data_IF_315521473842
#
_entry.id   IF_315521473842
#
_cell.length_a   1.000
_cell.length_b   1.000
_cell.length_c   1.000
_cell.angle_alpha   90.00
_cell.angle_beta   90.00
_cell.angle_gamma   90.00
#
_symmetry.space_group_name_H-M   'P 1'
#
loop_
_entity.id
_entity.type
_entity.pdbx_description
1 polymer ?
#
# COMPACT_ATOMS: atom_id res chain seq x y z
N UNK A 1 41.43 -8.65 -14.69
CA UNK A 1 40.79 -9.81 -13.90
C UNK A 1 40.13 -7.89 -13.34
N UNK A 2 39.19 -7.89 -13.04
CA UNK A 2 38.43 -6.81 -12.87
C UNK A 2 37.81 -7.39 -11.58
N UNK A 3 38.28 -6.77 -10.44
CA UNK A 3 37.15 -6.62 -9.15
C UNK A 3 36.03 -5.81 -9.09
N UNK A 4 34.77 -6.81 -9.20
CA UNK A 4 33.14 -6.93 -8.68
C UNK A 4 33.66 -6.63 -7.12
N UNK A 5 33.95 -5.17 -7.12
CA UNK A 5 33.45 -4.69 -5.43
C UNK A 5 32.02 -4.96 -5.30
N UNK A 6 31.18 -6.51 -4.71
CA UNK A 6 29.88 -6.60 -4.37
C UNK A 6 29.87 -5.19 -3.16
N UNK A 7 29.04 -4.26 -3.44
CA UNK A 7 28.79 -2.89 -2.45
C UNK A 7 27.84 -3.96 -1.05
N UNK A 8 28.30 -4.34 -0.44
CA UNK A 8 27.59 -5.03 0.77
C UNK A 8 26.72 -4.19 1.23
N UNK A 9 25.75 -4.89 1.71
CA UNK A 9 24.04 -3.82 2.04
C UNK A 9 24.41 -3.82 3.30
N UNK A 10 24.47 -2.28 3.64
CA UNK A 10 24.57 -1.98 4.78
C UNK A 10 23.83 -2.80 6.14
N UNK A 11 24.15 -2.78 6.78
CA UNK A 11 23.72 -3.68 8.08
C UNK A 11 22.03 -3.39 8.67
N UNK A 12 21.63 -4.05 8.81
CA UNK A 12 20.01 -4.25 9.50
C UNK A 12 19.88 -3.09 10.44
N UNK A 13 20.86 -3.13 11.36
CA UNK A 13 21.02 -1.72 12.29
C UNK A 13 21.56 -0.29 11.62
N UNK A 14 22.54 -0.52 10.98
CA UNK A 14 22.90 0.80 10.44
C UNK A 14 21.61 1.71 9.58
N UNK A 15 20.68 0.75 8.84
CA UNK A 15 19.54 1.24 8.03
C UNK A 15 18.58 1.87 9.35
N UNK A 16 18.46 0.93 10.25
CA UNK A 16 17.38 1.46 11.30
C UNK A 16 17.82 3.14 11.65
N UNK A 17 19.00 2.83 12.23
CA UNK A 17 19.83 4.06 12.69
C UNK A 17 19.49 5.29 11.95
N UNK A 18 19.84 5.08 10.44
CA UNK A 18 19.59 6.28 9.33
C UNK A 18 18.24 6.46 9.25
N UNK A 19 17.21 5.99 9.64
CA UNK A 19 16.01 5.64 9.55
C UNK A 19 15.42 6.91 10.84
N UNK A 20 16.20 6.56 11.98
CA UNK A 20 16.32 7.40 12.86
C UNK A 20 16.32 8.55 12.80
N UNK A 21 17.27 8.74 12.18
CA UNK A 21 17.79 10.24 12.03
C UNK A 21 16.76 10.96 10.95
N UNK A 22 16.19 10.28 10.14
CA UNK A 22 15.67 10.80 8.78
C UNK A 22 14.42 11.58 9.79
N UNK A 23 13.84 10.76 10.59
CA UNK A 23 12.87 10.93 11.65
C UNK A 23 13.14 12.41 12.39
N UNK A 24 14.33 12.05 13.04
CA UNK A 24 14.65 13.20 13.99
C UNK A 24 14.41 14.73 12.99
N UNK A 25 15.03 14.65 11.81
CA UNK A 25 15.51 15.62 10.96
C UNK A 25 14.36 16.21 10.61
N UNK A 26 12.96 15.41 10.25
CA UNK A 26 11.78 16.14 9.82
C UNK A 26 11.21 16.45 10.93
N UNK A 27 11.05 16.10 12.55
CA UNK A 27 10.35 16.67 13.91
C UNK A 27 11.53 17.77 14.03
N UNK A 28 12.65 18.17 13.85
CA UNK A 28 13.59 18.99 13.99
C UNK A 28 13.11 20.19 13.45
N UNK A 29 12.79 20.20 12.02
CA UNK A 29 12.17 20.70 10.69
C UNK A 29 10.36 21.02 10.85
N UNK A 30 9.92 20.57 12.31
CA UNK A 30 8.27 20.88 12.42
C UNK A 30 7.42 19.87 11.37
N UNK A 31 8.14 18.91 11.28
CA UNK A 31 6.99 18.02 9.80
C UNK A 31 7.17 16.73 10.63
N UNK A 32 6.87 16.33 11.73
CA UNK A 32 6.34 15.40 12.31
C UNK A 32 5.28 14.51 11.77
N UNK A 33 5.52 13.29 11.21
CA UNK A 33 4.30 12.43 10.64
C UNK A 33 3.35 12.02 12.01
N UNK A 34 4.12 11.57 12.82
CA UNK A 34 3.55 11.47 13.96
C UNK A 34 2.36 12.04 14.85
N UNK A 35 2.31 13.17 14.11
CA UNK A 35 1.81 14.37 15.19
C UNK A 35 0.34 14.52 13.88
N UNK A 36 -0.01 13.93 12.54
CA UNK A 36 -0.80 13.95 11.36
C UNK A 36 -1.61 12.77 12.15
N UNK A 37 -3.03 13.19 13.02
CA UNK A 37 -3.97 12.00 13.38
C UNK A 37 -4.83 11.70 12.64
N UNK A 38 -5.26 12.54 11.52
CA UNK A 38 -6.18 12.14 10.71
C UNK A 38 -5.86 12.40 9.14
N UNK A 39 -6.12 11.64 7.98
CA UNK A 39 -5.81 12.16 6.86
C UNK A 39 -6.98 11.75 5.77
N UNK A 40 -7.59 12.53 5.24
CA UNK A 40 -9.16 12.33 4.43
C UNK A 40 -8.65 11.46 3.19
N UNK A 41 -8.91 10.00 3.32
CA UNK A 41 -9.33 9.46 2.10
C UNK A 41 -10.62 9.38 1.35
N UNK A 42 -10.42 9.60 -0.12
CA UNK A 42 -11.86 9.79 -0.86
C UNK A 42 -12.11 8.53 -1.20
N UNK A 43 -11.00 7.59 -1.61
CA UNK A 43 -11.33 6.86 -2.58
C UNK A 43 -10.02 5.46 -1.96
N UNK A 44 -10.24 4.21 -1.94
CA UNK A 44 -9.25 3.01 -1.70
C UNK A 44 -8.86 2.53 -3.62
N UNK A 45 -7.44 1.78 -3.26
CA UNK A 45 -6.71 1.45 -4.99
C UNK A 45 -7.87 0.59 -5.75
N UNK A 46 -8.84 0.02 -5.53
CA UNK A 46 -9.47 -0.84 -6.54
C UNK A 46 -10.53 0.27 -6.89
N UNK A 47 -11.11 1.00 -6.19
CA UNK A 47 -12.02 1.83 -6.70
C UNK A 47 -12.00 3.04 -7.29
N UNK A 48 -10.22 3.60 -7.30
CA UNK A 48 -10.03 3.98 -8.08
C UNK A 48 -9.55 3.75 -9.80
N UNK A 49 -9.50 2.40 -9.55
CA UNK A 49 -8.99 1.84 -10.82
C UNK A 49 -10.20 2.09 -12.05
N UNK A 50 -11.25 1.45 -11.06
CA UNK A 50 -12.83 1.16 -11.14
C UNK A 50 -13.72 2.35 -12.51
N UNK A 51 -13.59 3.65 -11.40
CA UNK A 51 -13.96 4.81 -11.69
C UNK A 51 -13.33 5.28 -13.04
N UNK A 52 -11.84 5.45 -12.84
CA UNK A 52 -11.21 5.49 -13.94
C UNK A 52 -12.02 4.75 -15.66
N UNK A 53 -11.50 3.22 -15.63
CA UNK A 53 -11.93 2.77 -16.29
C UNK A 53 -13.76 3.15 -17.06
N UNK A 54 -14.41 3.05 -15.80
CA UNK A 54 -15.42 3.58 -15.61
C UNK A 54 -16.14 4.92 -16.94
N UNK A 55 -15.41 5.74 -16.12
CA UNK A 55 -14.96 6.99 -16.71
C UNK A 55 -14.22 7.29 -18.44
N UNK A 56 -12.98 6.49 -18.35
CA UNK A 56 -12.67 6.77 -19.79
C UNK A 56 -13.59 5.71 -20.76
N UNK A 57 -14.86 4.67 -20.27
CA UNK A 57 -15.54 4.24 -21.46
C UNK A 57 -16.26 5.28 -21.53
N UNK A 58 -16.99 5.91 -20.70
CA UNK A 58 -17.95 7.22 -21.12
C UNK A 58 -17.35 8.23 -21.86
N UNK A 59 -15.88 8.80 -21.70
CA UNK A 59 -15.51 9.58 -22.66
C UNK A 59 -15.21 9.18 -24.27
N UNK A 60 -14.29 8.22 -23.74
CA UNK A 60 -13.90 7.22 -25.24
C UNK A 60 -14.41 6.36 -26.11
N UNK A 61 -15.69 5.45 -25.24
CA UNK A 61 -16.50 4.64 -25.51
C UNK A 61 -15.63 3.83 -26.03
N UNK A 62 -16.05 2.28 -27.43
CA UNK A 62 -14.87 1.02 -27.01
C UNK A 62 -14.01 1.82 -28.46
N UNK A 63 -12.99 3.37 -28.37
CA UNK A 63 -12.20 3.07 -29.25
C UNK A 63 -11.40 2.25 -29.38
N UNK A 64 -11.04 1.54 -30.96
CA UNK A 64 -9.86 0.65 -31.14
C UNK A 64 -8.25 0.83 -30.89
N UNK A 65 -7.93 0.24 -30.46
CA UNK A 65 -6.58 0.41 -30.20
C UNK A 65 -5.90 0.94 -31.98
N UNK A 66 -4.85 1.87 -31.74
CA UNK A 66 -4.09 2.12 -33.16
C UNK A 66 -3.76 0.75 -34.18
N UNK A 67 -4.32 0.59 -34.87
CA UNK A 67 -3.79 -0.56 -35.95
C UNK A 67 -2.58 0.45 -36.78
N UNK A 68 -1.38 -0.51 -36.27
CA UNK A 68 0.05 -0.32 -36.87
C UNK A 68 0.50 -1.25 -37.73
N UNK A 69 -0.62 -1.92 -38.62
CA UNK A 69 -0.56 -2.83 -39.49
C UNK A 69 0.40 -2.17 -40.70
N UNK A 70 1.37 -2.56 -41.23
CA UNK A 70 1.51 -2.12 -42.80
C UNK A 70 3.03 -0.51 -42.15
N UNK A 71 2.91 0.09 -40.66
CA UNK A 71 3.60 0.90 -40.73
C UNK A 71 5.20 0.77 -40.22
N UNK A 72 6.11 1.58 -40.44
CA UNK A 72 7.56 1.38 -39.75
C UNK A 72 7.35 1.87 -38.65
N UNK A 73 8.67 0.99 -37.71
CA UNK A 73 8.77 1.70 -36.58
C UNK A 73 8.46 2.66 -36.06
N UNK A 74 9.07 3.89 -36.92
CA UNK A 74 9.37 5.40 -36.13
C UNK A 74 7.37 5.65 -36.39
N UNK A 75 6.78 5.32 -37.52
CA UNK A 75 5.53 5.66 -38.09
C UNK A 75 4.36 5.16 -36.91
N UNK A 76 4.37 3.63 -36.88
CA UNK A 76 3.75 3.01 -35.56
C UNK A 76 3.93 3.98 -34.39
N UNK A 77 5.14 4.32 -33.58
CA UNK A 77 5.27 5.08 -32.41
C UNK A 77 5.11 6.53 -32.34
N UNK A 78 4.67 7.04 -33.66
CA UNK A 78 4.19 8.00 -34.01
C UNK A 78 2.45 8.56 -33.59
N UNK A 79 2.20 6.91 -34.48
CA UNK A 79 0.68 7.12 -34.60
C UNK A 79 0.24 6.71 -32.87
N UNK A 80 0.62 5.83 -32.23
CA UNK A 80 0.23 5.27 -30.91
C UNK A 80 0.68 6.26 -29.91
N UNK A 81 1.72 7.62 -30.15
CA UNK A 81 1.51 8.81 -29.16
C UNK A 81 1.08 9.34 -29.91
N UNK A 82 0.09 9.94 -31.00
CA UNK A 82 -0.70 10.60 -31.04
C UNK A 82 -2.08 10.62 -30.80
N UNK A 83 -2.58 9.24 -30.65
CA UNK A 83 -3.88 8.86 -30.35
C UNK A 83 -3.93 8.55 -28.80
N UNK A 84 -2.37 8.39 -28.01
CA UNK A 84 -2.27 8.43 -26.47
C UNK A 84 -2.55 10.11 -26.02
N UNK A 85 -1.99 11.15 -26.65
CA UNK A 85 -2.12 12.38 -26.51
C UNK A 85 -3.55 12.95 -26.76
N UNK A 86 -3.93 12.48 -27.80
CA UNK A 86 -5.63 12.92 -28.01
C UNK A 86 -6.87 12.15 -27.08
N UNK A 87 -6.38 10.96 -26.05
CA UNK A 87 -6.77 10.53 -25.07
C UNK A 87 -6.62 11.08 -24.16
N UNK A 88 -5.17 11.56 -23.93
CA UNK A 88 -5.08 11.96 -22.95
C UNK A 88 -5.79 13.06 -22.81
N UNK A 89 -5.99 14.26 -23.14
CA UNK A 89 -6.39 15.71 -23.78
C UNK A 89 -7.56 15.50 -23.17
N UNK A 90 -8.77 14.22 -23.83
CA UNK A 90 -10.15 14.32 -23.64
C UNK A 90 -9.94 14.07 -22.16
N UNK A 91 -9.49 13.11 -21.38
CA UNK A 91 -9.18 12.89 -19.80
C UNK A 91 -8.97 13.93 -19.31
N UNK A 92 -8.29 14.90 -19.63
CA UNK A 92 -7.52 15.55 -18.73
C UNK A 92 -8.52 16.81 -18.81
N UNK A 93 -9.55 16.84 -20.02
CA UNK A 93 -10.45 18.21 -19.84
C UNK A 93 -11.76 17.92 -18.82
N UNK A 94 -11.44 16.35 -18.18
CA UNK A 94 -12.31 16.14 -16.82
C UNK A 94 -11.88 15.35 -15.95
N UNK A 95 -10.35 16.22 -15.21
CA UNK A 95 -10.26 15.11 -14.18
C UNK A 95 -10.89 14.51 -13.39
N UNK A 96 -10.65 13.20 -13.11
CA UNK A 96 -11.26 12.77 -11.47
C UNK A 96 -10.11 13.05 -10.33
N UNK A 97 -10.29 13.74 -9.31
CA UNK A 97 -9.53 14.02 -8.37
C UNK A 97 -9.76 13.20 -7.27
N UNK A 98 -8.77 12.55 -6.66
CA UNK A 98 -8.76 11.61 -5.95
C UNK A 98 -7.79 12.12 -4.52
N UNK A 99 -8.00 11.20 -2.91
CA UNK A 99 -6.99 11.12 -2.15
C UNK A 99 -6.77 10.46 -1.89
N UNK A 100 -5.84 9.38 -1.43
CA UNK A 100 -5.96 8.21 -1.01
C UNK A 100 -4.56 7.94 -0.19
N UNK A 101 -4.55 6.86 0.63
CA UNK A 101 -3.13 6.77 1.45
C UNK A 101 -3.20 5.10 1.69
N UNK A 102 -1.54 4.83 1.98
CA UNK A 102 -0.93 3.50 2.05
C UNK A 102 0.50 3.47 1.74
N UNK A 103 0.97 2.27 2.01
CA UNK A 103 2.64 2.04 2.20
C UNK A 103 3.17 2.30 0.99
N UNK A 104 4.34 2.79 0.49
CA UNK A 104 4.94 2.09 -0.01
C UNK A 104 5.88 1.44 -0.34
N UNK A 105 5.20 0.56 -1.53
CA UNK A 105 5.92 -0.86 -1.61
C UNK A 105 7.19 -1.00 -2.94
N UNK A 106 7.15 0.64 -3.35
CA UNK A 106 8.28 0.71 -4.71
C UNK A 106 8.61 1.79 -4.63
N UNK A 107 9.75 2.38 -4.95
CA UNK A 107 9.92 3.69 -5.41
C UNK A 107 11.28 3.69 -6.32
N UNK A 108 11.10 4.52 -7.86
CA UNK A 108 11.52 4.63 -8.81
C UNK A 108 12.04 6.22 -8.86
N UNK A 109 13.32 6.54 -8.42
CA UNK A 109 13.57 8.59 -8.75
C UNK A 109 14.21 8.15 -10.43
N UNK A 110 13.45 9.00 -11.40
CA UNK A 110 14.20 9.31 -12.60
C UNK A 110 14.41 11.36 -12.67
N UNK A 111 15.70 11.40 -11.55
CA UNK A 111 15.74 13.02 -11.91
C UNK A 111 14.78 13.57 -11.25
N UNK A 112 13.68 14.43 -12.20
CA UNK A 112 12.73 15.65 -12.29
C UNK A 112 11.60 14.60 -11.48
N UNK A 113 11.35 13.52 -11.96
CA UNK A 113 10.23 12.31 -11.70
C UNK A 113 10.43 11.51 -11.11
N UNK A 114 9.49 10.97 -10.28
CA UNK A 114 9.49 9.39 -9.65
C UNK A 114 8.24 8.88 -9.95
N UNK A 115 8.30 7.73 -9.70
CA UNK A 115 7.13 6.49 -9.72
C UNK A 115 7.31 5.64 -8.60
N UNK A 116 5.89 5.70 -7.88
CA UNK A 116 6.15 4.98 -6.77
C UNK A 116 4.43 4.10 -6.40
N UNK A 117 4.76 3.02 -5.90
CA UNK A 117 3.29 2.05 -5.97
C UNK A 117 3.01 2.09 -4.21
N UNK A 118 2.15 2.73 -3.77
CA UNK A 118 1.20 2.87 -2.72
C UNK A 118 0.34 1.09 -2.64
N UNK A 119 0.48 0.71 -1.57
CA UNK A 119 -0.32 -0.25 -1.08
C UNK A 119 -1.05 -0.09 -0.23
N UNK A 120 -2.67 -0.35 -0.36
CA UNK A 120 -3.78 -0.22 0.84
C UNK A 120 -3.92 -1.61 1.11
N UNK A 121 -5.58 -1.72 1.98
CA UNK A 121 -5.98 -2.84 2.29
C UNK A 121 -6.70 -3.23 0.83
N UNK A 122 -6.77 -3.23 -0.31
CA UNK A 122 -7.67 -3.18 -1.39
C UNK A 122 -6.93 -3.86 -2.40
N UNK A 123 -5.33 -3.03 -2.51
CA UNK A 123 -4.71 -3.10 -3.58
C UNK A 123 -3.38 -2.84 -3.66
N UNK A 124 -2.90 -2.02 -5.03
CA UNK A 124 -1.71 -1.33 -5.08
C UNK A 124 -2.30 -0.48 -6.43
N UNK A 125 -1.50 0.91 -6.49
CA UNK A 125 -1.54 2.20 -6.91
C UNK A 125 -0.44 2.81 -7.37
N UNK A 126 -0.29 2.77 -8.75
CA UNK A 126 0.82 3.77 -9.21
C UNK A 126 0.47 4.87 -8.93
N UNK A 127 1.59 5.93 -8.30
CA UNK A 127 1.79 7.17 -8.50
C UNK A 127 2.70 7.84 -8.93
N UNK A 128 2.28 8.93 -9.61
CA UNK A 128 3.87 10.03 -11.00
C UNK A 128 4.10 10.89 -9.91
N UNK A 129 5.02 11.13 -9.54
CA UNK A 129 5.08 12.03 -8.09
C UNK A 129 6.66 13.25 -9.49
N UNK A 130 5.89 14.02 -9.69
CA UNK A 130 6.95 15.03 -10.40
C UNK A 130 7.35 16.35 -9.33
N UNK A 131 8.42 17.24 -9.58
CA UNK A 131 8.77 17.74 -8.63
C UNK A 131 8.45 19.47 -9.14
N UNK A 132 8.02 19.53 -10.41
CA UNK A 132 7.31 20.50 -11.30
C UNK A 132 5.52 20.59 -10.55
N UNK A 133 4.86 19.54 -10.25
CA UNK A 133 3.59 19.17 -9.75
C UNK A 133 3.63 19.35 -8.20
N UNK A 134 4.36 18.80 -7.21
CA UNK A 134 4.45 18.97 -5.92
C UNK A 134 5.53 20.08 -5.70
N UNK A 135 6.12 20.70 -5.49
CA UNK A 135 7.27 21.27 -5.48
C UNK A 135 8.82 21.14 -4.98
N UNK A 136 9.81 22.19 -5.55
CA UNK A 136 10.61 21.24 -5.21
C UNK A 136 11.25 20.65 -3.76
N UNK A 137 10.64 21.45 -2.71
CA UNK A 137 11.16 20.92 -1.19
C UNK A 137 10.61 19.63 -0.59
N UNK A 138 8.99 19.31 -1.62
CA UNK A 138 8.38 18.06 -1.22
C UNK A 138 8.81 17.26 -1.77
N UNK A 139 9.37 17.86 -3.00
CA UNK A 139 9.92 16.02 -4.28
C UNK A 139 11.40 15.77 -3.19
N UNK A 140 12.02 16.96 -2.67
CA UNK A 140 13.19 16.47 -2.28
C UNK A 140 12.88 15.95 -0.86
N UNK A 141 12.21 16.08 -0.41
CA UNK A 141 11.48 15.18 1.06
C UNK A 141 11.25 13.71 0.91
N UNK A 142 10.17 13.77 -0.59
CA UNK A 142 10.29 12.55 -1.08
C UNK A 142 11.27 11.63 -1.30
N UNK A 143 11.96 12.09 -1.97
CA UNK A 143 13.28 11.44 -2.41
C UNK A 143 14.30 10.30 -1.42
N UNK A 144 14.28 11.64 -0.30
CA UNK A 144 14.62 10.71 0.86
C UNK A 144 13.77 9.41 1.58
N UNK A 145 12.37 9.41 1.56
CA UNK A 145 12.04 8.91 2.10
C UNK A 145 12.33 7.18 1.63
N UNK A 146 11.63 6.47 2.56
CA UNK A 146 12.45 5.03 2.74
C UNK A 146 10.91 4.31 1.97
N UNK A 147 11.31 2.76 1.67
CA UNK A 147 10.27 1.86 1.02
C UNK A 147 9.73 1.54 2.56
N UNK A 148 8.50 0.98 2.95
CA UNK A 148 7.51 1.34 3.95
C UNK A 148 6.93 2.49 4.35
N UNK A 149 7.16 3.34 4.20
CA UNK A 149 6.81 4.44 4.87
C UNK A 149 5.33 4.73 4.18
N UNK A 150 4.51 5.20 4.71
CA UNK A 150 3.37 5.26 4.54
C UNK A 150 3.18 7.31 3.82
N UNK A 151 2.12 7.32 2.75
CA UNK A 151 1.76 8.14 2.54
C UNK A 151 0.37 8.26 2.24
N UNK A 152 -0.45 9.74 2.36
CA UNK A 152 -1.25 10.53 1.18
C UNK A 152 -0.91 11.00 0.66
N UNK A 153 -1.91 11.20 -0.58
CA UNK A 153 -1.52 11.34 -2.30
C UNK A 153 -2.84 12.14 -2.51
N UNK A 154 -2.74 12.73 -2.73
CA UNK A 154 -4.04 13.73 -3.34
C UNK A 154 -3.45 14.52 -5.28
N UNK A 155 -4.08 13.98 -6.19
CA UNK A 155 -3.94 14.13 -7.61
C UNK A 155 -5.09 13.63 -8.15
N UNK A 156 -4.94 13.49 -9.15
CA UNK A 156 -6.25 13.23 -10.60
C UNK A 156 -5.17 11.71 -11.40
N UNK A 157 -6.20 11.11 -11.55
CA UNK A 157 -6.00 9.61 -12.49
C UNK A 157 -5.71 10.14 -13.48
N UNK A 158 -4.78 9.20 -13.84
CA UNK A 158 -4.23 9.31 -15.61
C UNK A 158 -4.30 8.35 -15.88
N UNK A 159 -3.76 7.71 -17.58
CA UNK A 159 -3.24 6.19 -17.96
C UNK A 159 -1.81 6.94 -18.43
N UNK A 160 -0.72 6.20 -18.32
CA UNK A 160 0.35 6.11 -18.63
C UNK A 160 0.65 5.94 -19.80
N UNK A 161 1.67 5.76 -20.82
CA UNK A 161 1.81 5.59 -21.98
C UNK A 161 1.88 4.15 -22.47
N UNK A 162 2.49 3.52 -20.84
CA UNK A 162 2.54 1.71 -20.97
C UNK A 162 1.58 0.97 -20.48
N UNK A 163 0.30 2.06 -20.46
CA UNK A 163 -1.42 1.47 -20.43
C UNK A 163 -1.45 1.78 -18.84
N UNK A 164 -0.79 1.54 -17.86
CA UNK A 164 -0.91 1.84 -16.29
C UNK A 164 -1.40 2.92 -16.02
N UNK A 165 -3.03 2.43 -15.20
CA UNK A 165 -3.79 4.06 -14.41
C UNK A 165 -2.95 4.20 -13.31
N UNK A 166 -2.56 5.62 -13.54
CA UNK A 166 -1.74 5.47 -11.88
C UNK A 166 -2.30 7.19 -11.26
N UNK A 167 -2.26 7.77 -10.51
CA UNK A 167 -2.32 8.85 -9.73
C UNK A 167 -0.79 10.13 -9.87
N UNK A 168 -1.38 10.84 -11.03
CA UNK A 168 -0.65 12.49 -10.69
C UNK A 168 -0.95 12.74 -9.10
N UNK A 169 0.54 13.06 -8.79
CA UNK A 169 0.55 13.51 -7.53
C UNK A 169 0.20 15.19 -7.82
N UNK A 170 -0.48 15.73 -7.07
CA UNK A 170 -0.40 17.33 -6.92
C UNK A 170 -0.07 17.61 -5.34
N UNK A 171 -0.15 16.68 -4.41
CA UNK A 171 0.03 16.61 -2.83
C UNK A 171 0.22 15.59 -2.27
N UNK A 172 1.41 15.66 -1.59
CA UNK A 172 2.03 14.28 -1.18
C UNK A 172 2.74 14.41 0.85
N UNK A 173 1.86 13.83 1.11
CA UNK A 173 2.08 13.55 2.74
C UNK A 173 2.72 12.37 3.33
N UNK A 174 3.92 12.72 3.71
CA UNK A 174 4.27 11.74 4.73
C UNK A 174 3.44 10.90 6.22
N UNK A 175 2.80 10.24 6.47
CA UNK A 175 1.84 9.94 7.14
C UNK A 175 2.54 9.55 8.31
N UNK A 176 3.00 8.24 7.98
CA UNK A 176 4.17 7.83 9.22
C UNK A 176 5.19 7.51 8.52
N UNK A 177 6.22 7.07 9.13
CA UNK A 177 8.31 6.92 9.39
C UNK A 177 8.32 5.52 9.35
N UNK A 178 8.43 4.61 8.37
CA UNK A 178 8.90 3.15 8.60
C UNK A 178 10.66 3.16 9.10
N UNK A 179 10.22 2.88 10.52
CA UNK A 179 11.77 2.70 11.27
C UNK A 179 12.50 1.65 10.97
N UNK A 180 11.88 0.18 10.99
CA UNK A 180 11.73 -1.20 10.35
C UNK A 180 12.32 -1.21 9.16
N UNK A 181 13.17 -2.06 8.41
CA UNK A 181 13.34 -2.25 7.75
C UNK A 181 12.28 -3.35 7.20
N UNK A 182 11.54 -3.57 5.98
CA UNK A 182 10.50 -4.44 5.60
C UNK A 182 12.25 -5.26 4.78
N UNK A 183 11.74 -6.60 4.75
CA UNK A 183 12.46 -8.28 4.26
C UNK A 183 12.45 -7.50 2.84
N UNK A 184 13.77 -8.30 2.21
CA UNK A 184 13.67 -8.29 0.79
C UNK A 184 12.50 -8.95 0.37
N UNK A 185 12.51 -8.17 -1.65
CA UNK A 185 10.81 -8.56 -2.23
C UNK A 185 11.06 -9.38 -2.83
N UNK A 186 11.76 -9.94 -3.02
CA UNK A 186 11.73 -11.35 -4.32
C UNK A 186 11.34 -12.81 -3.26
N UNK A 187 11.71 -13.13 -2.23
CA UNK A 187 11.26 -14.17 -1.61
C UNK A 187 10.30 -13.82 -0.62
N UNK A 188 10.08 -12.52 -0.41
CA UNK A 188 8.84 -12.54 1.28
C UNK A 188 9.88 -12.87 2.21
N UNK A 189 8.81 -13.44 3.32
CA UNK A 189 9.44 -14.22 4.46
C UNK A 189 9.16 -15.51 4.53
N UNK A 190 10.05 -16.19 4.08
CA UNK A 190 10.01 -17.84 4.33
C UNK A 190 10.22 -18.21 5.36
N UNK A 191 10.53 -18.13 6.41
CA UNK A 191 11.62 -18.20 7.46
C UNK A 191 9.60 -18.47 8.30
N UNK A 192 9.02 -19.76 8.55
CA UNK A 192 8.00 -20.14 9.50
C UNK A 192 8.22 -19.14 10.65
N UNK A 193 9.33 -19.76 11.64
CA UNK A 193 9.17 -18.64 12.95
C UNK A 193 9.08 -17.39 12.92
N UNK A 194 9.85 -16.79 12.28
CA UNK A 194 9.73 -15.62 12.04
C UNK A 194 8.33 -14.97 11.40
N UNK A 195 7.51 -15.70 10.41
CA UNK A 195 6.39 -15.32 10.06
C UNK A 195 5.30 -15.39 11.05
N UNK A 196 5.59 -16.46 11.83
CA UNK A 196 4.42 -16.67 13.04
C UNK A 196 5.01 -15.28 14.14
N UNK A 197 6.21 -15.14 14.24
CA UNK A 197 6.38 -14.23 15.75
C UNK A 197 6.31 -12.61 15.24
N UNK A 198 6.59 -12.08 13.81
CA UNK A 198 6.24 -10.84 13.20
C UNK A 198 4.96 -11.02 12.03
N UNK A 199 3.89 -11.62 12.65
CA UNK A 199 2.46 -11.48 11.46
C UNK A 199 2.26 -10.54 11.15
N UNK A 200 2.44 -8.96 11.75
CA UNK A 200 2.76 -7.79 10.47
C UNK A 200 3.00 -7.59 9.21
N UNK A 201 4.50 -8.27 9.50
CA UNK A 201 5.17 -7.97 8.57
C UNK A 201 4.90 -9.21 7.63
N UNK A 202 4.64 -10.27 7.87
CA UNK A 202 3.79 -11.80 6.79
C UNK A 202 2.73 -10.93 6.53
N UNK A 203 2.14 -10.38 6.82
CA UNK A 203 1.11 -9.76 6.28
C UNK A 203 0.97 -8.46 5.00
N UNK A 204 2.61 -7.85 5.03
CA UNK A 204 2.81 -6.71 4.54
C UNK A 204 3.53 -7.42 3.33
N UNK A 205 4.25 -8.74 3.69
CA UNK A 205 4.68 -9.08 2.36
C UNK A 205 4.29 -10.10 1.52
N UNK A 206 3.58 -11.32 2.62
CA UNK A 206 2.59 -11.79 1.78
C UNK A 206 1.20 -12.08 1.68
N UNK A 207 0.63 -11.30 0.50
CA UNK A 207 -0.46 -10.66 0.02
C UNK A 207 -1.97 -12.35 0.57
N UNK A 208 -1.42 -13.31 0.02
CA UNK A 208 -2.06 -14.73 0.05
C UNK A 208 -2.14 -14.95 1.53
N UNK A 209 -1.24 -14.64 2.06
CA UNK A 209 -1.33 -14.84 4.25
C UNK A 209 -2.69 -13.86 4.53
N UNK A 210 -2.62 -12.35 4.33
CA UNK A 210 -3.67 -11.75 4.31
C UNK A 210 -4.91 -12.06 3.84
N UNK A 211 -5.20 -12.47 2.92
CA UNK A 211 -6.46 -13.17 2.30
C UNK A 211 -7.35 -14.21 3.21
N UNK A 212 -6.06 -15.40 3.73
CA UNK A 212 -6.32 -16.31 4.55
C UNK A 212 -6.96 -15.45 5.91
N UNK A 213 -6.53 -14.23 6.42
CA UNK A 213 -6.97 -14.16 7.64
C UNK A 213 -8.34 -13.01 7.10
N UNK A 214 -8.45 -12.74 6.00
CA UNK A 214 -9.83 -11.82 5.93
C UNK A 214 -10.70 -12.85 5.14
N UNK A 215 -10.92 -14.21 4.54
CA UNK A 215 -11.72 -14.80 4.71
C UNK A 215 -11.78 -15.85 5.59
N UNK A 216 -10.85 -15.85 6.87
CA UNK A 216 -11.28 -16.25 8.58
C UNK A 216 -12.33 -15.31 8.91
N UNK A 217 -12.35 -14.46 8.61
CA UNK A 217 -12.74 -13.34 9.92
C UNK A 217 -14.25 -13.49 8.86
N UNK A 218 -14.33 -13.36 7.45
CA UNK A 218 -15.59 -13.56 6.81
C UNK A 218 -16.25 -14.97 7.19
N UNK A 219 -15.58 -15.85 7.54
CA UNK A 219 -16.37 -17.03 7.70
C UNK A 219 -16.84 -16.75 9.13
N UNK A 220 -16.41 -16.34 10.42
CA UNK A 220 -16.79 -16.06 11.71
C UNK A 220 -17.90 -15.21 11.43
N UNK A 221 -18.12 -14.18 11.01
CA UNK A 221 -18.87 -13.57 10.39
C UNK A 221 -20.10 -14.17 10.06
N UNK A 222 -20.00 -14.67 8.95
CA UNK A 222 -21.30 -15.51 8.52
C UNK A 222 -22.02 -16.28 9.42
N UNK A 223 -21.08 -16.95 10.22
CA UNK A 223 -21.63 -18.01 11.00
C UNK A 223 -22.50 -17.22 12.36
N UNK A 224 -21.79 -16.19 12.64
CA UNK A 224 -22.79 -15.18 13.72
C UNK A 224 -23.90 -14.61 13.12
N UNK A 225 -24.33 -14.56 12.10
CA UNK A 225 -25.05 -13.61 11.00
C UNK A 225 -26.03 -15.29 10.66
N UNK A 226 -26.03 -16.20 10.46
CA UNK A 226 -26.81 -17.26 10.17
C UNK A 226 -27.06 -17.89 12.02
N UNK A 227 -26.73 -17.86 12.79
CA UNK A 227 -27.12 -18.02 13.88
C UNK A 227 -28.32 -16.84 14.59
N UNK A 228 -27.90 -15.59 14.53
CA UNK A 228 -28.50 -14.18 14.58
C UNK A 228 -29.81 -14.15 14.10
N UNK A 229 -29.74 -14.72 12.94
CA UNK A 229 -31.10 -14.94 12.14
C UNK A 229 -32.06 -15.89 12.20
N UNK A 230 -31.30 -16.88 12.82
CA UNK A 230 -32.43 -17.36 13.45
C UNK A 230 -33.03 -17.49 15.14
N UNK A 231 -32.88 -16.09 15.64
CA UNK A 231 -32.96 -15.96 17.16
C UNK A 231 -32.33 -16.47 17.66
N UNK A 232 -31.45 -17.11 17.51
CA UNK A 232 -29.98 -17.09 18.58
C UNK A 232 -29.98 -16.06 18.94
N UNK A 233 -29.57 -16.15 20.73
CA UNK A 233 -28.07 -14.86 21.35
C UNK A 233 -27.08 -15.31 21.54
N UNK A 234 -26.58 -14.56 20.97
CA UNK A 234 -24.88 -14.68 21.13
C UNK A 234 -24.25 -14.33 22.38
N UNK A 235 -23.84 -14.79 23.62
CA UNK A 235 -23.90 -15.02 25.03
C UNK A 235 -22.09 -15.43 25.26
N UNK A 236 -21.52 -13.94 26.17
CA UNK A 236 -20.00 -14.48 26.97
C UNK A 236 -20.26 -15.18 27.98
N UNK A 237 -19.40 -16.54 27.88
CA UNK A 237 -19.64 -17.32 29.06
C UNK A 237 -18.20 -16.95 29.76
N UNK A 238 -18.41 -17.39 30.79
CA UNK A 238 -16.57 -17.32 31.75
C UNK A 238 -15.61 -17.98 31.29
N UNK A 239 -14.24 -17.83 31.30
CA UNK A 239 -13.46 -18.42 30.57
C UNK A 239 -13.11 -19.45 31.83
N UNK A 240 -12.92 -18.71 33.23
CA UNK A 240 -12.51 -19.20 34.43
C UNK A 240 -13.95 -19.64 35.18
N UNK A 241 -14.02 -21.12 35.31
CA UNK A 241 -14.64 -21.77 36.41
C UNK A 241 -15.26 -22.83 37.45
N UNK A 242 -15.40 -22.65 37.90
CA UNK A 242 -15.14 -23.39 39.36
C UNK A 242 -15.15 -25.07 39.13
N UNK A 243 -15.88 -25.99 38.33
CA UNK A 243 -15.84 -27.29 37.99
C UNK A 243 -15.54 -27.14 36.74
N UNK A 244 -14.28 -28.37 36.99
CA UNK A 244 -14.24 -28.68 35.05
C UNK A 244 -14.89 -29.11 34.51
N UNK A 245 -15.76 -28.77 33.23
CA UNK A 245 -16.45 -29.44 32.56
C UNK A 245 -15.72 -29.13 31.09
N UNK A 246 -16.17 -30.17 30.22
CA UNK A 246 -16.14 -29.74 28.61
C UNK A 246 -15.08 -31.45 28.42
N UNK A 247 -14.63 -30.95 27.00
CA UNK A 247 -13.46 -31.91 26.52
C UNK A 247 -13.16 -32.98 27.11
N UNK A 248 -12.11 -34.25 26.73
CA UNK A 248 -11.56 -35.14 27.16
C UNK A 248 -10.09 -34.34 27.85
N UNK A 249 -9.63 -33.35 27.40
CA UNK A 249 -8.39 -32.45 28.29
C UNK A 249 -8.32 -32.36 29.37
N UNK A 250 -7.46 -32.21 30.05
CA UNK A 250 -6.91 -31.98 30.98
C UNK A 250 -7.40 -30.63 31.68
N UNK A 251 -7.94 -30.14 32.44
CA UNK A 251 -8.02 -28.73 32.67
C UNK A 251 -6.73 -28.27 33.25
N UNK A 252 -6.73 -26.90 33.05
CA UNK A 252 -5.46 -26.00 33.79
C UNK A 252 -6.31 -25.57 35.23
N UNK A 253 -5.80 -25.65 36.24
CA UNK A 253 -5.91 -25.30 37.20
C UNK A 253 -4.75 -23.80 37.29
N UNK A 254 -5.89 -22.63 38.08
CA UNK A 254 -5.08 -21.26 38.09
C UNK A 254 -5.90 -21.31 40.14
N UNK A 255 -5.25 -20.32 40.45
CA UNK A 255 -5.42 -19.76 42.04
C UNK A 255 -5.13 -17.97 41.60
N UNK A 256 -6.05 -17.15 41.46
CA UNK A 256 -6.44 -16.25 41.72
C UNK A 256 -6.14 -15.14 42.62
N UNK A 257 -6.02 -16.11 43.90
CA UNK A 257 -6.03 -15.59 45.04
C UNK A 257 -4.55 -15.82 45.85
N UNK A 258 -3.67 -16.35 44.77
CA UNK A 258 -2.04 -16.64 45.32
C UNK A 258 -1.70 -15.33 45.37
N UNK A 259 -1.82 -14.37 45.01
CA UNK A 259 -0.89 -12.80 44.50
C UNK A 259 -1.61 -11.67 45.76
N UNK A 260 -1.86 -12.17 46.05
CA UNK A 260 -2.93 -11.13 47.90
C UNK A 260 -1.57 -11.14 48.66
N UNK A 261 -0.65 -10.35 49.05
CA UNK A 261 -0.08 -10.63 49.95
C UNK A 261 -0.66 -10.83 51.71
#
# INVERSE_FOLDING_TARGET
MGDNKSAQQPDVNEQIKVRMEKLKNLQDAGKDPFQITKYDVTHHTDEIRAIYEAHEKELLGDRPAVNTEGLDEQQAREAVNADYNERRAIMDASPINVSFAGRMMFKRVMGKASFCNIADLKGRMQAYISRDAIGEEAYADFKKSDIGDIFGIKGFIFRTKTGEISVHAEEITLLSKSLQVLPEKFHGITDTDMRYRQRYVDLIMNPEVKDTFVKRSKIIKEIRKFLDGRDFMEVETPTLVSNAGGAAARPFETCLLYTSP
#
